data_IF_799791597540
#
_entry.id   IF_799791597540
#
_cell.length_a   1.000
_cell.length_b   1.000
_cell.length_c   1.000
_cell.angle_alpha   90.00
_cell.angle_beta   90.00
_cell.angle_gamma   90.00
#
_symmetry.space_group_name_H-M   'P 1'
#
loop_
_entity.id
_entity.type
_entity.pdbx_description
1 polymer ?
#
# COMPACT_ATOMS: atom_id res chain seq x y z
N UNK A 1 -2.93 -12.66 14.99
CA UNK A 1 -3.57 -12.84 13.79
C UNK A 1 -3.42 -13.52 12.81
N UNK A 2 -5.21 -13.87 12.14
CA UNK A 2 -5.08 -14.86 10.85
C UNK A 2 -4.86 -14.61 9.63
N UNK A 3 -3.51 -15.39 9.06
CA UNK A 3 -3.36 -14.90 7.58
C UNK A 3 -3.04 -16.33 7.08
N UNK A 4 -3.18 -16.16 5.31
CA UNK A 4 -3.11 -17.28 4.25
C UNK A 4 -1.98 -16.64 3.53
N UNK A 5 -1.44 -17.49 3.15
CA UNK A 5 -0.06 -17.24 1.93
C UNK A 5 -0.61 -17.55 0.83
N UNK A 6 0.09 -16.86 0.35
CA UNK A 6 -0.20 -17.02 -1.63
C UNK A 6 0.68 -16.60 -2.52
N UNK A 7 0.51 -16.94 -3.69
CA UNK A 7 1.53 -16.56 -4.30
C UNK A 7 1.04 -15.82 -5.37
N UNK A 8 1.46 -14.83 -5.82
CA UNK A 8 1.31 -13.46 -6.56
C UNK A 8 1.75 -12.87 -7.79
N UNK A 9 1.29 -13.31 -9.25
CA UNK A 9 2.17 -12.42 -10.30
C UNK A 9 2.60 -11.15 -9.97
N UNK A 10 3.34 -10.41 -10.54
CA UNK A 10 4.11 -9.01 -11.07
C UNK A 10 2.37 -8.26 -11.18
N UNK A 11 2.67 -7.32 -10.45
CA UNK A 11 1.54 -5.88 -11.11
C UNK A 11 2.12 -4.52 -11.48
N UNK A 12 1.16 -4.09 -12.16
CA UNK A 12 1.81 -2.48 -12.14
C UNK A 12 0.75 -1.70 -11.61
N UNK A 13 1.37 -0.80 -11.17
CA UNK A 13 0.38 0.58 -10.45
C UNK A 13 1.21 1.60 -11.39
N UNK A 14 -0.19 2.37 -10.99
CA UNK A 14 0.13 4.03 -11.15
C UNK A 14 -0.47 4.63 -10.02
N UNK A 15 0.33 5.97 -9.71
CA UNK A 15 0.01 6.83 -9.25
C UNK A 15 1.04 7.76 -8.08
N UNK A 16 1.21 8.25 -6.66
CA UNK A 16 2.30 9.14 -6.78
C UNK A 16 2.78 8.78 -5.56
N UNK A 17 3.71 9.25 -5.04
CA UNK A 17 4.73 8.47 -4.06
C UNK A 17 5.39 9.80 -2.92
N UNK A 18 5.72 9.08 -1.84
CA UNK A 18 6.87 9.93 -1.17
C UNK A 18 7.77 9.02 0.10
N UNK A 19 8.88 9.69 0.40
CA UNK A 19 9.75 9.02 0.98
C UNK A 19 9.44 9.49 2.53
N UNK A 20 9.47 8.55 3.62
CA UNK A 20 9.20 8.86 4.76
C UNK A 20 9.89 7.72 5.76
N UNK A 21 9.97 8.13 7.10
CA UNK A 21 9.94 6.69 8.09
C UNK A 21 8.85 6.65 9.23
N UNK A 22 8.70 6.19 9.63
CA UNK A 22 7.98 4.84 10.92
C UNK A 22 8.24 6.06 12.03
N UNK A 23 9.28 6.57 12.73
CA UNK A 23 9.87 7.39 13.48
C UNK A 23 10.12 8.75 13.69
N UNK A 24 9.71 9.31 11.85
CA UNK A 24 9.45 10.65 11.78
C UNK A 24 8.58 11.18 11.97
N UNK A 25 8.90 13.05 12.73
CA UNK A 25 7.25 13.27 13.66
C UNK A 25 6.54 13.69 12.43
N UNK A 26 6.81 13.96 11.16
CA UNK A 26 5.74 14.25 10.60
C UNK A 26 5.38 12.98 9.63
N UNK A 27 5.57 11.72 10.10
CA UNK A 27 5.03 10.43 8.99
C UNK A 27 3.57 10.55 8.98
N UNK A 28 2.66 11.07 9.63
CA UNK A 28 1.13 11.07 9.61
C UNK A 28 0.39 12.55 8.98
N UNK A 29 1.62 12.80 8.83
CA UNK A 29 1.14 14.29 7.86
C UNK A 29 1.61 13.80 6.52
N UNK A 30 2.92 13.07 6.30
CA UNK A 30 3.13 13.15 5.19
C UNK A 30 2.26 12.19 4.38
N UNK A 31 2.01 10.83 4.46
CA UNK A 31 1.29 9.63 4.52
C UNK A 31 -0.72 10.65 4.39
N UNK A 32 -0.99 11.27 4.97
CA UNK A 32 -2.22 11.70 5.41
C UNK A 32 -2.35 12.58 3.93
N UNK A 33 -1.12 13.73 3.66
CA UNK A 33 -0.84 14.36 2.41
C UNK A 33 -1.14 13.68 0.95
N UNK A 34 -0.32 12.55 1.26
CA UNK A 34 0.26 11.91 -0.46
C UNK A 34 -1.42 11.32 -0.63
N UNK A 35 -2.22 10.63 0.91
CA UNK A 35 -4.03 10.57 0.20
C UNK A 35 -4.63 11.50 -0.21
N UNK A 36 -4.33 12.55 0.53
CA UNK A 36 -5.52 13.72 0.34
C UNK A 36 -5.23 14.11 -1.32
N UNK A 37 -4.10 14.12 -1.74
CA UNK A 37 -3.00 14.58 -2.77
C UNK A 37 -3.70 14.05 -3.85
N UNK A 38 -3.95 12.26 -3.90
CA UNK A 38 -4.14 10.88 -4.79
C UNK A 38 -5.69 11.50 -5.03
N UNK A 39 -6.35 11.38 -4.24
CA UNK A 39 -7.64 11.66 -4.21
C UNK A 39 -8.35 12.98 -4.86
N UNK A 40 -8.06 13.80 -4.82
CA UNK A 40 -8.21 15.42 -5.12
C UNK A 40 -7.83 15.24 -6.52
N UNK A 41 -6.72 14.90 -6.99
CA UNK A 41 -6.07 15.59 -8.08
C UNK A 41 -5.40 13.90 -8.89
N UNK A 42 -4.93 12.74 -8.46
CA UNK A 42 -4.43 11.91 -9.40
C UNK A 42 -5.53 10.94 -9.52
N UNK A 43 -6.33 10.55 -8.81
CA UNK A 43 -7.02 9.36 -8.83
C UNK A 43 -8.19 9.21 -10.20
N UNK A 44 -8.64 10.53 -10.51
CA UNK A 44 -9.29 10.44 -11.62
C UNK A 44 -8.69 10.27 -13.13
N UNK A 45 -7.51 10.94 -12.85
CA UNK A 45 -6.74 10.67 -14.04
C UNK A 45 -6.21 9.64 -14.31
N UNK A 46 -5.82 8.63 -13.99
CA UNK A 46 -5.52 7.49 -13.65
C UNK A 46 -6.51 6.54 -15.32
N UNK A 47 -5.56 5.88 -15.80
CA UNK A 47 -6.84 5.18 -16.68
C UNK A 47 -5.57 3.75 -17.13
N UNK A 48 -7.07 2.96 -17.20
CA UNK A 48 -6.93 1.70 -17.31
C UNK A 48 -6.77 0.75 -16.08
N UNK A 49 -7.39 1.65 -14.71
CA UNK A 49 -7.59 0.59 -13.92
C UNK A 49 -8.58 -0.76 -13.68
N UNK A 50 -7.50 -1.85 -13.19
CA UNK A 50 -7.97 -2.51 -13.16
C UNK A 50 -9.49 -2.96 -12.06
N UNK A 51 -9.58 -2.56 -10.97
CA UNK A 51 -10.79 -2.57 -10.15
C UNK A 51 -11.34 -1.43 -10.14
N UNK A 52 -10.48 -0.52 -9.78
CA UNK A 52 -10.58 0.60 -9.00
C UNK A 52 -9.84 0.72 -7.67
N UNK A 53 -9.81 -0.09 -7.33
CA UNK A 53 -9.35 -0.26 -5.86
C UNK A 53 -8.09 1.06 -5.55
N UNK A 54 -8.01 1.32 -4.10
CA UNK A 54 -6.84 2.20 -4.09
C UNK A 54 -6.36 1.20 -3.24
N UNK A 55 -4.53 1.18 -3.35
CA UNK A 55 -3.74 0.53 -2.84
C UNK A 55 -2.86 2.18 -2.04
N UNK A 56 -2.10 0.92 -0.94
CA UNK A 56 -1.57 1.98 0.19
C UNK A 56 0.34 1.20 0.02
N UNK A 57 1.12 1.37 -0.69
CA UNK A 57 2.58 0.21 -0.78
C UNK A 57 3.36 1.05 -0.10
N UNK A 58 4.30 -0.04 0.58
CA UNK A 58 5.10 0.34 1.15
C UNK A 58 6.72 -0.68 0.28
N UNK A 59 7.50 0.30 -0.05
CA UNK A 59 8.45 -0.36 -0.79
C UNK A 59 9.89 0.41 -0.87
N UNK A 60 10.39 -0.03 -1.24
CA UNK A 60 12.07 0.63 -1.32
C UNK A 60 12.54 0.71 0.08
N UNK A 61 12.74 0.11 0.63
CA UNK A 61 13.07 -0.04 2.37
C UNK A 61 14.34 0.15 2.25
N UNK A 62 15.26 0.70 3.17
CA UNK A 62 16.42 0.90 2.81
C UNK A 62 17.13 -0.29 4.06
N UNK A 63 16.26 -0.92 5.08
CA UNK A 63 16.64 -1.79 5.87
C UNK A 63 15.23 -2.61 5.93
N UNK A 64 14.54 -2.30 7.06
CA UNK A 64 13.18 -2.68 7.55
C UNK A 64 12.58 -1.40 8.34
N UNK A 65 11.33 -2.05 8.74
CA UNK A 65 10.31 -0.39 9.23
C UNK A 65 11.36 0.51 9.94
N UNK A 66 12.08 -0.08 10.42
CA UNK A 66 12.47 0.89 11.59
C UNK A 66 13.53 1.95 10.20
N UNK A 67 14.03 2.04 9.40
CA UNK A 67 14.64 2.16 7.94
C UNK A 67 13.48 3.08 7.24
N UNK A 68 13.90 4.06 6.49
CA UNK A 68 13.48 5.20 5.34
C UNK A 68 12.71 3.86 4.13
N UNK A 69 11.59 4.81 3.77
CA UNK A 69 11.08 3.58 2.78
C UNK A 69 9.93 4.80 1.48
N UNK A 70 9.70 4.42 0.79
CA UNK A 70 8.80 5.05 -0.17
C UNK A 70 7.30 4.41 -0.05
N UNK A 71 6.53 5.48 0.28
CA UNK A 71 5.16 5.05 0.39
C UNK A 71 4.16 5.81 -0.82
N UNK A 72 3.87 5.01 -1.41
CA UNK A 72 2.64 5.14 -2.83
C UNK A 72 1.07 4.81 -2.54
N UNK A 73 0.60 5.89 -3.11
CA UNK A 73 -0.66 5.50 -3.30
C UNK A 73 -1.11 5.70 -4.90
N UNK A 74 -1.86 4.11 -5.18
CA UNK A 74 -1.95 3.88 -6.46
C UNK A 74 -3.04 3.28 -6.37
N UNK A 75 -3.51 3.31 -7.80
CA UNK A 75 -4.28 1.61 -8.60
C UNK A 75 -3.62 0.75 -9.42
N UNK A 76 -3.80 -0.39 -9.39
CA UNK A 76 -4.02 -1.64 -10.09
C UNK A 76 -4.33 -1.15 -11.95
N UNK A 77 -3.37 -0.86 -12.81
CA UNK A 77 -3.41 -0.60 -14.09
C UNK A 77 -3.06 -1.90 -14.90
N UNK A 78 -3.71 -2.17 -15.43
CA UNK A 78 -3.63 -3.33 -16.70
C UNK A 78 -2.24 -2.53 -18.22
N UNK A 79 -2.28 -1.27 -18.37
CA UNK A 79 -1.15 -1.17 -18.88
C UNK A 79 -1.37 0.06 -18.62
N UNK A 80 -0.03 0.62 -18.68
CA UNK A 80 0.98 2.22 -18.40
C UNK A 80 0.65 2.97 -19.05
N UNK A 81 0.76 2.71 -20.62
CA UNK A 81 0.88 3.67 -21.55
C UNK A 81 0.11 4.89 -21.52
N UNK A 82 -0.62 5.11 -20.94
CA UNK A 82 -1.24 6.33 -21.14
C UNK A 82 -1.86 7.26 -19.74
N UNK A 83 -0.64 6.67 -18.93
CA UNK A 83 -0.69 7.62 -17.91
C UNK A 83 -0.03 8.50 -18.07
N UNK A 84 0.16 9.76 -17.41
CA UNK A 84 0.82 11.04 -18.00
C UNK A 84 1.99 11.11 -16.90
N UNK A 85 2.32 12.16 -17.26
CA UNK A 85 3.88 12.63 -16.47
C UNK A 85 3.56 13.07 -15.29
N UNK A 86 2.67 13.46 -14.39
CA UNK A 86 2.34 13.06 -13.33
C UNK A 86 2.29 12.56 -12.88
N UNK A 87 2.64 11.47 -12.86
CA UNK A 87 2.17 9.67 -12.08
C UNK A 87 3.12 9.18 -12.30
N UNK A 88 3.61 8.12 -11.28
CA UNK A 88 4.44 6.99 -11.42
C UNK A 88 4.13 6.02 -11.70
N UNK A 89 4.80 5.32 -12.41
CA UNK A 89 4.75 3.72 -12.70
C UNK A 89 5.39 2.73 -12.23
N UNK A 90 4.76 1.99 -11.21
CA UNK A 90 5.87 1.09 -10.39
C UNK A 90 5.08 -0.86 -10.37
N UNK A 91 5.81 -1.43 -9.77
CA UNK A 91 5.53 -2.77 -9.95
C UNK A 91 5.22 -3.52 -8.14
N UNK A 92 4.59 -4.15 -8.87
CA UNK A 92 4.59 -4.88 -7.37
C UNK A 92 5.16 -5.91 -7.10
N UNK A 93 6.26 -6.52 -6.83
CA UNK A 93 6.93 -7.63 -7.43
C UNK A 93 6.09 -9.33 -7.32
N UNK A 94 6.13 -10.13 -8.30
CA UNK A 94 5.58 -11.33 -8.00
C UNK A 94 6.60 -12.00 -7.06
N UNK A 95 5.92 -12.83 -5.88
CA UNK A 95 6.65 -13.88 -5.06
C UNK A 95 4.98 -13.99 -4.04
N UNK A 96 5.63 -14.52 -2.88
CA UNK A 96 4.88 -14.69 -1.56
C UNK A 96 4.46 -13.91 -1.06
N UNK A 97 3.27 -13.91 -0.29
CA UNK A 97 2.94 -12.91 0.54
C UNK A 97 2.19 -13.29 1.80
N UNK A 98 1.82 -13.04 2.69
CA UNK A 98 0.84 -13.24 4.00
C UNK A 98 -0.13 -12.24 3.48
N UNK A 99 -1.44 -12.70 3.60
CA UNK A 99 -2.54 -12.05 3.54
C UNK A 99 -3.56 -11.82 4.31
N UNK A 100 -3.48 -10.84 5.34
CA UNK A 100 -4.50 -10.29 6.49
C UNK A 100 -5.66 -9.44 5.50
N UNK A 101 -7.08 -9.77 6.65
CA UNK A 101 -8.31 -9.08 5.97
C UNK A 101 -8.52 -8.61 7.58
N UNK A 102 -9.24 -7.46 7.10
CA UNK A 102 -9.17 -6.74 8.39
C UNK A 102 -10.45 -6.21 8.02
N UNK A 103 -11.18 -5.28 8.86
CA UNK A 103 -12.58 -4.70 8.33
C UNK A 103 -13.03 -3.49 9.60
N UNK A 104 -13.27 -2.35 9.25
CA UNK A 104 -13.39 -1.41 10.62
C UNK A 104 -13.31 0.63 9.99
N UNK A 105 -12.82 1.37 10.38
CA UNK A 105 -12.61 2.18 10.80
C UNK A 105 -10.91 2.40 10.41
N UNK A 106 -11.04 2.84 8.93
CA UNK A 106 -9.70 3.16 8.39
C UNK A 106 -8.66 3.72 9.40
N UNK A 107 -9.18 5.00 9.58
CA UNK A 107 -8.05 5.62 10.76
C UNK A 107 -7.93 4.99 11.65
N UNK A 108 -8.64 3.84 12.26
CA UNK A 108 -7.59 3.64 13.47
C UNK A 108 -7.67 1.84 13.08
N UNK A 109 -7.57 1.11 12.82
CA UNK A 109 -7.60 -0.20 12.32
C UNK A 109 -6.28 -0.57 11.57
N UNK A 110 -5.77 0.36 10.49
CA UNK A 110 -5.17 0.31 9.55
C UNK A 110 -3.50 0.42 10.78
N UNK A 111 -4.08 1.19 11.55
CA UNK A 111 -2.88 1.98 12.58
C UNK A 111 -2.40 0.53 13.53
N UNK A 112 -3.88 -0.15 13.74
CA UNK A 112 -3.66 -1.40 14.89
C UNK A 112 -2.83 -2.20 14.40
N UNK A 113 -3.42 -2.46 13.03
CA UNK A 113 -2.25 -4.01 12.44
C UNK A 113 -1.34 -3.51 12.11
N UNK A 114 -1.09 -2.68 11.73
CA UNK A 114 0.68 -2.90 11.67
C UNK A 114 1.88 -2.69 12.82
N UNK A 115 0.90 -2.38 14.36
CA UNK A 115 1.61 -2.20 15.45
C UNK A 115 1.38 -3.99 15.71
N UNK A 116 0.46 -4.81 15.73
CA UNK A 116 -0.16 -6.00 15.36
C UNK A 116 1.32 -6.89 15.16
N UNK A 117 1.29 -6.50 13.70
CA UNK A 117 2.38 -7.05 12.72
C UNK A 117 4.20 -6.96 13.50
N UNK A 118 4.41 -5.63 13.71
CA UNK A 118 5.59 -5.29 14.15
C UNK A 118 5.88 -6.52 15.35
N UNK A 119 4.99 -7.14 16.13
CA UNK A 119 4.73 -7.86 16.88
C UNK A 119 5.15 -9.51 16.80
N UNK A 120 5.21 -9.72 15.48
CA UNK A 120 4.38 -10.83 14.90
C UNK A 120 6.29 -11.32 13.84
N UNK A 121 6.44 -12.91 14.40
CA UNK A 121 7.40 -13.21 14.18
C UNK A 121 7.57 -14.00 12.39
N UNK A 122 7.14 -13.02 11.25
CA UNK A 122 7.43 -13.24 10.22
C UNK A 122 8.48 -13.08 9.78
N UNK A 123 8.97 -13.86 8.56
CA UNK A 123 10.01 -13.54 7.70
C UNK A 123 9.93 -13.11 6.71
N UNK A 124 10.49 -11.84 7.04
CA UNK A 124 9.06 -10.77 5.99
C UNK A 124 10.78 -10.28 5.13
N UNK A 125 10.35 -9.48 3.58
CA UNK A 125 11.24 -9.46 2.70
C UNK A 125 11.88 -8.07 3.04
N UNK A 126 11.01 -7.22 3.25
CA UNK A 126 11.21 -6.00 3.44
C UNK A 126 11.40 -4.98 1.96
N UNK A 127 10.79 -6.07 0.81
CA UNK A 127 10.62 -5.38 -0.26
C UNK A 127 9.55 -4.84 -0.87
N UNK A 128 8.25 -5.25 -0.31
CA UNK A 128 6.97 -4.58 -1.11
C UNK A 128 6.12 -5.20 0.03
N UNK A 129 5.16 -4.29 0.53
CA UNK A 129 3.72 -4.75 1.38
C UNK A 129 2.69 -4.05 0.91
N UNK A 130 1.72 -4.16 0.96
CA UNK A 130 0.43 -3.16 0.59
C UNK A 130 -0.57 -3.42 1.04
N UNK A 131 -1.55 -2.62 1.24
CA UNK A 131 -3.07 -2.28 1.29
C UNK A 131 -3.68 -2.12 0.44
N UNK A 132 -4.69 -3.36 0.11
CA UNK A 132 -5.69 -2.70 -0.98
C UNK A 132 -6.98 -2.70 -0.09
N UNK A 133 -7.86 -1.47 -0.12
CA UNK A 133 -9.32 -0.53 0.22
C UNK A 133 -9.66 -1.51 -0.72
N UNK A 134 -10.83 -2.65 -1.01
CA UNK A 134 -11.76 -3.23 -1.45
C UNK A 134 -13.11 -2.65 -1.60
N UNK A 135 -13.24 -2.87 -0.26
CA UNK A 135 -15.01 -2.16 -0.27
C UNK A 135 -15.44 -1.25 0.82
N UNK A 136 -16.52 -0.56 1.03
CA UNK A 136 -17.13 0.36 2.26
C UNK A 136 -16.80 1.67 2.19
N UNK A 137 -17.08 2.36 3.39
CA UNK A 137 -16.79 3.85 3.47
C UNK A 137 -15.48 3.92 4.59
N UNK A 138 -15.26 5.36 4.82
CA UNK A 138 -13.89 5.40 5.87
C UNK A 138 -14.05 4.60 7.11
N UNK A 139 -15.42 4.61 7.18
CA UNK A 139 -16.09 4.14 8.88
C UNK A 139 -15.73 2.64 8.77
N UNK A 140 -16.02 2.28 7.86
CA UNK A 140 -16.40 0.83 7.71
C UNK A 140 -15.88 -0.14 6.44
N UNK A 141 -14.53 -0.37 6.69
CA UNK A 141 -13.84 -0.47 5.22
C UNK A 141 -13.14 -2.08 5.23
N UNK A 142 -13.02 -2.98 4.20
CA UNK A 142 -12.67 -4.02 4.21
C UNK A 142 -11.38 -4.18 3.89
N UNK A 143 -10.79 -4.27 4.20
CA UNK A 143 -9.06 -4.01 3.60
C UNK A 143 -8.26 -5.09 3.91
N UNK A 144 -7.19 -5.62 2.54
CA UNK A 144 -7.08 -6.61 2.54
C UNK A 144 -5.24 -6.21 2.64
N UNK A 145 -4.40 -6.87 3.66
CA UNK A 145 -2.83 -6.54 3.48
C UNK A 145 -2.21 -7.53 3.28
N UNK A 146 -0.98 -7.08 2.86
CA UNK A 146 -0.15 -8.16 1.63
C UNK A 146 1.11 -7.91 2.15
N UNK A 147 1.78 -8.87 3.18
CA UNK A 147 3.27 -8.43 3.42
C UNK A 147 3.70 -9.62 2.78
N UNK A 148 5.19 -8.90 2.11
CA UNK A 148 6.17 -9.88 1.49
C UNK A 148 6.80 -10.76 2.55
N UNK A 149 6.95 -12.06 2.48
CA UNK A 149 7.52 -12.81 2.94
C UNK A 149 8.24 -13.71 1.98
N UNK A 150 9.37 -14.20 2.97
CA UNK A 150 10.42 -15.58 2.34
C UNK A 150 9.83 -16.54 2.14
#
# INVERSE_FOLDING_TARGET
MEYKVIKQEEKIVAGIEARTNNFSEDVYKVIGGLWEKFYSETYNKIENKVNGRSLGIYTEYENDEKGDYTMITACEVSSSNKNNNDMIIKKIPAGKYAVFTIRGDVRTEVGKFWQELWKMKLERTFICDYEEYCEGTIEDCLINIYIGIK
#
